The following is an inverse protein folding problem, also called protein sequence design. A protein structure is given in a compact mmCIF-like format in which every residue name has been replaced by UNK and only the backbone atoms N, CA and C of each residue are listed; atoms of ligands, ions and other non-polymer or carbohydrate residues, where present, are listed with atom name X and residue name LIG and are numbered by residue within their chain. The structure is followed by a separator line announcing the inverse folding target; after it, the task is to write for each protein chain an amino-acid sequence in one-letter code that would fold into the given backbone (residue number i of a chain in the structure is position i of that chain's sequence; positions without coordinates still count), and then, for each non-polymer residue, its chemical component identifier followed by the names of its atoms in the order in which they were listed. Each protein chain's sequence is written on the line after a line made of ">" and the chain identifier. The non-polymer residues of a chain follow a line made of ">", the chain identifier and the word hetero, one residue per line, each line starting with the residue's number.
data_IF_490498212004
#
_entry.id   IF_490498212004
#
_cell.length_a   1.000
_cell.length_b   1.000
_cell.length_c   1.000
_cell.angle_alpha   90.00
_cell.angle_beta   90.00
_cell.angle_gamma   90.00
#
_symmetry.space_group_name_H-M   'P 1'
#
loop_
_entity.id
_entity.type
_entity.pdbx_description
1 polymer ?
#
# COMPACT_ATOMS: atom_id res chain seq x y z
N UNK A 1 -18.35 3.37 7.52
CA UNK A 1 -17.42 3.99 7.04
C UNK A 1 -16.97 2.58 5.89
N UNK A 2 -16.27 2.79 4.75
CA UNK A 2 -15.89 2.02 4.02
C UNK A 2 -15.92 0.41 4.29
N UNK A 3 -15.49 -0.19 5.37
CA UNK A 3 -15.46 -1.56 6.11
C UNK A 3 -17.27 -2.21 6.07
N UNK A 4 -17.90 -1.14 6.37
CA UNK A 4 -19.89 -1.69 6.29
C UNK A 4 -20.34 -1.91 5.12
N UNK A 5 -19.54 -1.02 3.99
CA UNK A 5 -19.90 -1.51 2.36
C UNK A 5 -19.27 -2.56 2.10
N UNK A 6 -17.43 -2.85 2.24
CA UNK A 6 -17.36 -4.24 1.97
C UNK A 6 -18.40 -5.58 2.46
N UNK A 7 -18.91 -5.04 4.24
CA UNK A 7 -19.12 -6.61 4.61
C UNK A 7 -20.70 -6.41 4.00
N UNK A 8 -21.45 -5.74 3.69
CA UNK A 8 -22.42 -5.56 3.08
C UNK A 8 -22.53 -6.13 1.55
N UNK A 9 -21.48 -5.43 0.98
CA UNK A 9 -21.28 -6.48 -0.42
C UNK A 9 -21.03 -7.62 -0.49
N UNK A 10 -20.08 -8.71 0.59
CA UNK A 10 -19.55 -9.75 0.90
C UNK A 10 -20.89 -10.69 1.01
N UNK A 11 -21.94 -9.80 2.36
CA UNK A 11 -23.05 -10.81 2.60
C UNK A 11 -24.20 -11.30 1.72
N UNK A 12 -24.06 -10.19 0.35
CA UNK A 12 -25.09 -10.68 -0.72
C UNK A 12 -24.30 -10.83 -2.03
N UNK A 13 -22.87 -11.19 -1.89
CA UNK A 13 -22.33 -11.44 -3.14
C UNK A 13 -22.68 -10.69 -4.43
N UNK A 14 -22.61 -9.53 -3.97
CA UNK A 14 -22.92 -8.06 -5.51
C UNK A 14 -21.40 -8.56 -6.18
N UNK A 15 -21.83 -8.68 -7.50
CA UNK A 15 -20.45 -8.49 -8.19
C UNK A 15 -19.82 -7.14 -8.16
N UNK A 16 -20.40 -6.29 -7.98
CA UNK A 16 -20.02 -4.71 -7.95
C UNK A 16 -18.26 -4.27 -6.95
N UNK A 17 -17.60 -4.07 -7.56
CA UNK A 17 -16.46 -3.97 -7.21
C UNK A 17 -16.34 -2.50 -6.61
N UNK A 18 -15.86 -2.09 -4.64
CA UNK A 18 -15.81 -1.38 -4.30
C UNK A 18 -14.45 -0.59 -4.56
N UNK A 19 -14.22 1.29 -4.98
CA UNK A 19 -13.76 1.97 -5.71
C UNK A 19 -13.35 2.92 -4.19
N UNK A 20 -11.86 2.47 -3.15
CA UNK A 20 -11.95 3.53 -2.07
C UNK A 20 -11.11 4.98 -2.97
N UNK A 21 -11.95 6.14 -2.78
CA UNK A 21 -11.41 7.09 -3.38
C UNK A 21 -11.12 7.97 -1.83
N UNK A 22 -10.79 9.30 -2.31
CA UNK A 22 -10.52 10.60 -1.63
C UNK A 22 -8.92 9.91 -0.54
N UNK A 23 -8.64 8.91 -1.03
CA UNK A 23 -7.02 8.49 -0.25
C UNK A 23 -5.90 9.71 -0.35
N UNK A 24 -5.53 10.18 1.11
CA UNK A 24 -4.64 11.52 1.52
C UNK A 24 -3.54 10.64 2.13
N UNK A 25 -3.32 9.32 2.32
CA UNK A 25 -1.82 8.90 3.02
C UNK A 25 -1.80 7.35 2.92
N UNK A 26 -0.67 6.83 2.68
CA UNK A 26 -0.21 5.58 2.98
C UNK A 26 -0.87 4.72 3.93
N UNK A 27 -1.43 4.93 4.90
CA UNK A 27 -2.59 4.69 5.84
C UNK A 27 -3.89 4.34 5.36
N UNK A 28 -4.82 5.39 4.38
CA UNK A 28 -5.54 4.67 3.97
C UNK A 28 -5.42 4.16 3.16
N UNK A 29 -4.48 3.75 1.97
CA UNK A 29 -4.37 2.73 1.05
C UNK A 29 -4.39 1.21 2.20
N UNK A 30 -3.38 1.12 3.27
CA UNK A 30 -3.35 0.07 3.87
C UNK A 30 -4.04 -0.41 4.54
N UNK A 31 -5.20 0.82 5.30
CA UNK A 31 -6.69 0.32 5.65
C UNK A 31 -7.54 -0.21 4.41
N UNK A 32 -7.39 0.29 3.32
CA UNK A 32 -8.22 0.03 2.25
C UNK A 32 -7.78 -1.77 1.75
N UNK A 33 -6.52 -1.72 1.78
CA UNK A 33 -6.16 -3.43 1.63
C UNK A 33 -6.45 -4.07 2.66
N UNK A 34 -6.36 -3.95 4.11
CA UNK A 34 -6.35 -4.79 5.11
C UNK A 34 -8.06 -5.04 5.32
N UNK A 35 -9.14 -4.43 4.64
CA UNK A 35 -10.55 -4.50 4.82
C UNK A 35 -11.08 -4.81 3.17
N UNK A 36 -10.38 -5.38 2.30
CA UNK A 36 -10.45 -6.00 1.42
C UNK A 36 -11.22 -5.32 -0.13
N UNK A 37 -11.26 -4.01 -0.19
CA UNK A 37 -11.31 -3.57 -1.07
C UNK A 37 -11.01 -3.62 -2.70
N UNK A 38 -11.74 -3.76 -3.39
CA UNK A 38 -11.33 -3.79 -4.75
C UNK A 38 -10.11 -3.33 -5.36
N UNK A 39 -10.47 -2.20 -5.26
CA UNK A 39 -9.95 -1.01 -6.04
C UNK A 39 -9.84 -0.16 -5.19
N UNK A 40 -8.38 0.77 -5.28
CA UNK A 40 -8.42 2.24 -4.64
C UNK A 40 -7.65 3.38 -5.79
N UNK A 41 -8.22 4.66 -5.62
CA UNK A 41 -7.58 5.42 -6.64
C UNK A 41 -7.10 6.18 -5.54
N UNK A 42 -5.84 6.38 -6.12
CA UNK A 42 -4.31 7.12 -5.04
C UNK A 42 -3.62 8.34 -5.97
N UNK A 43 -3.69 9.27 -5.42
CA UNK A 43 -3.11 10.24 -5.72
C UNK A 43 -0.69 10.09 -5.99
N UNK A 44 -0.61 10.49 -6.72
CA UNK A 44 1.02 10.23 -7.23
C UNK A 44 1.65 10.11 -6.49
N UNK A 45 1.86 11.28 -5.78
CA UNK A 45 2.15 11.64 -3.84
C UNK A 45 2.49 10.49 -3.16
N UNK A 46 0.82 10.06 -2.97
CA UNK A 46 1.13 8.79 -1.69
C UNK A 46 1.41 7.51 -2.42
N UNK A 47 1.57 7.18 -3.39
CA UNK A 47 1.69 5.68 -4.19
C UNK A 47 4.03 6.48 -4.32
N UNK A 48 4.45 7.44 -4.71
CA UNK A 48 5.84 7.21 -4.38
C UNK A 48 5.70 7.03 -2.74
N UNK A 49 4.72 7.53 -1.22
CA UNK A 49 5.21 7.44 -0.39
C UNK A 49 5.55 5.73 -0.21
N UNK A 50 4.32 4.78 -0.50
CA UNK A 50 4.19 3.79 -0.08
C UNK A 50 5.39 2.94 -0.75
N UNK A 51 6.41 3.22 -1.78
CA UNK A 51 7.90 2.45 -1.84
C UNK A 51 9.43 3.09 -1.07
N UNK A 52 8.56 4.18 0.24
CA UNK A 52 9.74 4.64 0.54
C UNK A 52 10.07 4.16 2.24
N UNK A 53 10.76 3.49 2.92
CA UNK A 53 11.22 3.11 3.97
C UNK A 53 12.64 3.23 4.59
N UNK A 54 12.77 3.79 5.48
CA UNK A 54 13.97 4.05 6.18
C UNK A 54 14.93 3.11 6.16
N UNK A 55 14.22 2.18 6.99
CA UNK A 55 15.56 0.57 6.89
C UNK A 55 15.64 -0.08 5.32
N UNK A 56 14.92 0.71 4.23
CA UNK A 56 14.84 0.21 3.70
C UNK A 56 16.12 0.48 2.30
N UNK A 57 16.27 2.43 2.92
CA UNK A 57 17.47 2.78 2.64
C UNK A 57 18.50 2.44 2.62
N UNK A 58 18.73 2.12 4.17
CA UNK A 58 19.85 1.50 5.44
C UNK A 58 20.16 0.25 4.57
N UNK A 59 19.38 -0.30 4.25
CA UNK A 59 19.46 -1.78 4.24
C UNK A 59 20.51 -1.78 2.84
N UNK A 60 19.85 -1.26 2.01
CA UNK A 60 20.71 -0.84 0.26
C UNK A 60 21.80 -0.74 0.57
N UNK A 61 22.35 0.73 1.44
CA UNK A 61 23.41 0.95 1.45
C UNK A 61 24.27 0.27 2.34
N UNK A 62 23.78 -1.08 3.34
CA UNK A 62 24.87 -1.75 3.39
C UNK A 62 25.37 -2.94 2.95
N UNK A 63 24.05 -3.43 2.26
CA UNK A 63 24.10 -4.06 1.04
C UNK A 63 25.41 -3.70 0.39
N UNK A 64 25.75 -2.56 -0.80
CA UNK A 64 26.26 -1.97 -1.65
C UNK A 64 27.43 -2.14 -0.81
N UNK A 65 27.99 -1.47 0.38
CA UNK A 65 28.71 -1.61 0.82
C UNK A 65 29.67 -2.61 1.34
N UNK A 66 28.71 -3.58 1.43
CA UNK A 66 29.46 -5.18 1.75
C UNK A 66 30.20 -5.70 0.32
N UNK A 67 29.07 -5.24 -0.77
CA UNK A 67 29.43 -5.56 -1.88
C UNK A 67 31.08 -5.06 -2.32
N UNK A 68 31.07 -3.80 -2.32
CA UNK A 68 32.23 -3.37 -2.47
C UNK A 68 33.36 -3.88 -1.64
N UNK A 69 33.68 -4.36 -0.40
CA UNK A 69 34.77 -4.98 0.22
C UNK A 69 35.13 -6.16 -0.24
N UNK A 70 33.90 -6.69 -1.14
CA UNK A 70 34.65 -7.92 -1.47
C UNK A 70 35.76 -8.21 -2.66
N UNK A 71 35.61 -6.71 -3.55
CA UNK A 71 36.49 -6.48 -4.83
C UNK A 71 37.61 -5.72 -4.61
N UNK A 72 38.40 -5.96 -3.24
CA UNK A 72 39.13 -6.21 -2.99
C UNK A 72 39.93 -7.28 -2.57
#
# INVERSE_FOLDING_TARGET
>A
MVGDIMTIFANYSLPTEVIVASVRSPQHVAQSALIGADIATIPYKVIAQLAKHPLTDIGMEKFLADWEKRQK
#
